data_IF_796734324063
#
_entry.id   IF_796734324063
#
_cell.length_a   1.000
_cell.length_b   1.000
_cell.length_c   1.000
_cell.angle_alpha   90.00
_cell.angle_beta   90.00
_cell.angle_gamma   90.00
#
_symmetry.space_group_name_H-M   'P 1'
#
loop_
_entity.id
_entity.type
_entity.pdbx_description
1 polymer ?
#
# COMPACT_ATOMS: atom_id res chain seq x y z
N UNK A 1 21.06 21.19 7.74
CA UNK A 1 22.31 20.92 9.00
C UNK A 1 21.54 19.55 9.05
N UNK A 2 22.35 18.82 9.81
CA UNK A 2 21.93 17.43 9.47
C UNK A 2 22.10 17.55 11.15
N UNK A 3 21.16 16.36 11.60
CA UNK A 3 20.67 15.74 12.86
C UNK A 3 21.52 15.09 13.16
N UNK A 4 22.51 14.72 13.96
CA UNK A 4 23.55 13.82 14.63
C UNK A 4 22.83 13.51 16.45
N UNK A 5 22.63 12.37 16.09
CA UNK A 5 21.91 11.61 17.25
C UNK A 5 22.93 11.68 18.52
N UNK A 6 22.53 11.45 19.82
CA UNK A 6 23.58 11.82 20.90
C UNK A 6 24.71 10.57 21.19
N UNK A 7 24.79 9.82 20.19
CA UNK A 7 25.56 8.41 20.01
C UNK A 7 26.71 8.69 18.86
N UNK A 8 26.34 10.19 18.26
CA UNK A 8 27.26 10.39 17.14
C UNK A 8 26.87 9.87 15.93
N UNK A 9 25.83 8.30 15.39
CA UNK A 9 25.44 7.99 14.43
C UNK A 9 25.02 8.88 13.41
N UNK A 10 25.91 9.19 12.16
CA UNK A 10 24.87 9.61 11.03
C UNK A 10 24.04 9.32 10.55
N UNK A 11 22.95 10.26 10.87
CA UNK A 11 21.50 8.97 9.82
C UNK A 11 21.70 9.96 8.40
N UNK A 12 21.89 9.25 7.34
CA UNK A 12 21.98 9.85 6.31
C UNK A 12 20.41 10.10 6.10
N UNK A 13 20.13 11.44 5.25
CA UNK A 13 18.98 11.99 4.78
C UNK A 13 17.48 11.06 4.16
N UNK A 14 18.54 9.81 3.12
CA UNK A 14 17.50 9.02 2.54
C UNK A 14 17.20 7.93 3.96
N UNK A 15 17.43 8.40 5.19
CA UNK A 15 16.26 7.91 6.45
C UNK A 15 15.16 8.40 7.48
N UNK A 16 15.03 10.06 6.53
CA UNK A 16 13.78 10.41 7.27
C UNK A 16 12.67 9.73 6.36
N UNK A 17 11.55 9.44 7.37
CA UNK A 17 10.30 8.75 6.44
C UNK A 17 10.05 9.32 5.73
N UNK A 18 9.90 8.56 4.46
CA UNK A 18 9.19 9.46 3.18
C UNK A 18 7.47 9.66 3.08
N UNK A 19 6.91 11.04 3.22
CA UNK A 19 5.72 10.84 2.97
C UNK A 19 5.04 9.76 2.30
N UNK A 20 3.71 8.94 2.70
CA UNK A 20 3.01 7.58 2.36
C UNK A 20 1.89 8.52 1.63
N UNK A 21 1.58 9.69 1.94
CA UNK A 21 0.02 10.18 1.06
C UNK A 21 0.83 11.58 0.77
N UNK A 22 -0.22 11.97 -0.27
CA UNK A 22 -0.35 12.95 -0.89
C UNK A 22 -1.70 13.21 -1.56
N UNK A 23 -1.57 14.83 -2.20
CA UNK A 23 -2.92 14.83 -2.80
C UNK A 23 -2.43 14.96 -4.37
N UNK A 24 -3.31 14.72 -5.12
CA UNK A 24 -2.77 14.92 -6.61
C UNK A 24 -2.78 15.86 -7.14
N UNK A 25 -1.73 16.74 -7.47
CA UNK A 25 -1.61 18.04 -8.47
C UNK A 25 -1.50 18.04 -9.81
N UNK A 26 -1.08 17.04 -10.28
CA UNK A 26 -1.30 16.47 -11.82
C UNK A 26 -1.01 15.45 -11.88
N UNK A 27 -1.72 14.77 -12.99
CA UNK A 27 -2.05 13.68 -13.05
C UNK A 27 -1.62 13.40 -15.08
N UNK A 28 -1.11 12.78 -15.52
CA UNK A 28 -0.74 12.33 -17.29
C UNK A 28 -1.56 11.42 -17.70
N UNK A 29 -1.68 11.42 -18.73
CA UNK A 29 -2.60 11.09 -19.61
C UNK A 29 -3.21 9.34 -19.59
N UNK A 30 -2.06 8.52 -19.07
CA UNK A 30 -2.04 7.64 -19.19
C UNK A 30 -1.04 6.95 -20.37
N UNK A 31 -1.21 5.68 -20.42
CA UNK A 31 0.57 5.00 -21.08
C UNK A 31 -0.65 3.92 -22.48
N UNK A 32 0.47 4.34 -23.30
CA UNK A 32 -0.88 3.53 -24.41
C UNK A 32 0.43 1.74 -24.29
N UNK A 33 -0.44 0.71 -24.68
CA UNK A 33 -0.14 -0.49 -24.43
C UNK A 33 0.68 -0.61 -25.70
N UNK A 34 1.69 -1.17 -25.88
CA UNK A 34 2.63 -1.43 -26.84
C UNK A 34 2.64 -2.24 -27.98
N UNK A 35 1.67 -3.29 -27.61
CA UNK A 35 0.75 -4.19 -28.23
C UNK A 35 -0.03 -4.27 -28.93
N UNK A 36 -0.98 -3.53 -28.43
CA UNK A 36 -2.17 -2.97 -28.69
C UNK A 36 -2.79 -1.70 -28.61
N UNK A 37 -1.30 -0.67 -29.04
CA UNK A 37 -1.90 0.61 -28.62
C UNK A 37 -2.96 1.47 -28.06
N UNK A 38 -3.55 0.22 -27.18
CA UNK A 38 -4.68 1.09 -25.98
C UNK A 38 -4.21 1.96 -25.12
N UNK A 39 -4.98 3.21 -24.98
CA UNK A 39 -4.70 3.79 -23.74
C UNK A 39 -5.27 3.27 -22.62
N UNK A 40 -4.56 2.87 -21.96
CA UNK A 40 -4.60 2.50 -20.07
C UNK A 40 -4.54 4.17 -19.53
N UNK A 41 -5.77 4.25 -19.11
CA UNK A 41 -5.51 5.93 -18.40
C UNK A 41 -5.45 5.47 -17.09
N UNK A 42 -4.89 6.33 -15.91
CA UNK A 42 -4.51 6.64 -14.84
C UNK A 42 -5.82 6.28 -14.15
N UNK A 43 -5.39 5.58 -13.43
CA UNK A 43 -7.04 5.51 -12.02
C UNK A 43 -7.11 6.47 -11.09
N UNK A 44 -6.26 7.51 -11.17
CA UNK A 44 -6.73 8.96 -9.69
C UNK A 44 -6.79 9.98 -11.14
N UNK A 45 -7.43 11.02 -9.97
CA UNK A 45 -8.05 12.30 -10.94
C UNK A 45 -6.92 13.59 -9.65
N UNK A 46 -6.45 14.35 -10.61
CA UNK A 46 -6.35 15.95 -10.05
C UNK A 46 -7.01 16.21 -8.79
N UNK A 47 -6.98 16.20 -7.59
CA UNK A 47 -7.41 16.66 -6.14
C UNK A 47 -7.58 15.65 -5.61
N UNK A 48 -7.79 14.46 -5.85
CA UNK A 48 -7.84 12.98 -5.20
C UNK A 48 -6.57 13.03 -4.08
N UNK A 49 -6.82 12.32 -3.00
CA UNK A 49 -5.86 12.14 -1.97
C UNK A 49 -5.44 10.84 -2.14
N UNK A 50 -4.24 10.52 -2.10
CA UNK A 50 -3.32 9.18 -2.17
C UNK A 50 -2.36 8.35 -1.27
N UNK A 51 -2.67 7.23 -0.94
CA UNK A 51 -1.72 6.73 -0.19
C UNK A 51 -0.90 5.81 -1.11
N UNK A 52 0.74 5.77 -0.83
CA UNK A 52 1.81 4.98 -2.04
C UNK A 52 2.59 4.37 -1.08
N UNK A 53 3.42 3.41 -1.75
CA UNK A 53 4.25 2.97 -0.95
C UNK A 53 5.62 3.71 -0.60
N UNK A 54 6.00 3.45 0.86
CA UNK A 54 7.56 3.90 1.65
C UNK A 54 8.32 3.96 0.93
N UNK A 55 8.64 3.34 -0.01
CA UNK A 55 9.84 3.72 -0.88
C UNK A 55 10.00 4.33 -2.35
N UNK A 56 8.31 4.52 -2.56
CA UNK A 56 7.99 4.95 -4.30
C UNK A 56 7.92 6.37 -4.21
N UNK A 57 8.08 6.31 -5.93
CA UNK A 57 8.08 7.76 -6.34
C UNK A 57 9.77 8.44 -6.15
N UNK A 58 10.32 9.79 -6.58
CA UNK A 58 10.73 10.41 -7.14
C UNK A 58 10.95 12.25 -6.37
N UNK A 59 11.64 12.40 -5.62
CA UNK A 59 11.20 13.67 -5.32
C UNK A 59 11.70 14.73 -6.47
N UNK A 60 10.69 15.52 -6.46
CA UNK A 60 11.17 16.86 -7.59
C UNK A 60 10.80 18.13 -6.40
N UNK A 61 10.95 19.44 -7.20
CA UNK A 61 11.15 20.54 -6.83
C UNK A 61 10.35 21.29 -7.96
N UNK A 62 9.15 21.85 -7.53
CA UNK A 62 8.76 22.87 -8.54
C UNK A 62 8.01 23.58 -7.98
N UNK A 63 8.42 25.52 -8.70
CA UNK A 63 7.93 26.74 -8.05
C UNK A 63 8.11 26.58 -6.34
N UNK A 64 9.34 26.41 -5.92
CA UNK A 64 9.95 25.95 -4.57
C UNK A 64 9.62 25.33 -4.06
N UNK A 65 8.08 24.28 -4.42
CA UNK A 65 7.76 23.28 -3.61
C UNK A 65 7.89 22.20 -3.55
N UNK A 66 7.84 21.28 -2.76
CA UNK A 66 8.31 19.90 -2.56
C UNK A 66 7.09 19.05 -3.27
N UNK A 67 7.44 18.17 -4.05
CA UNK A 67 6.69 17.14 -4.91
C UNK A 67 7.08 15.85 -4.97
N UNK A 68 6.55 14.81 -5.19
CA UNK A 68 6.93 13.57 -5.34
C UNK A 68 5.91 12.93 -7.26
N UNK A 69 6.99 12.73 -7.70
CA UNK A 69 6.40 11.77 -8.97
C UNK A 69 6.37 10.68 -8.75
N UNK A 70 4.88 9.83 -8.69
CA UNK A 70 4.55 8.60 -8.46
C UNK A 70 4.47 7.93 -9.61
N UNK A 71 4.29 6.76 -9.82
CA UNK A 71 4.47 5.55 -10.70
C UNK A 71 2.47 5.21 -10.56
N UNK A 72 1.72 5.37 -11.51
CA UNK A 72 0.24 5.19 -11.58
C UNK A 72 0.18 3.63 -10.77
N UNK A 73 1.08 2.64 -11.23
CA UNK A 73 1.08 1.54 -10.47
C UNK A 73 1.81 1.44 -8.77
N UNK A 74 2.10 2.41 -8.52
CA UNK A 74 2.65 2.93 -7.08
C UNK A 74 1.19 3.20 -6.52
N UNK A 75 0.44 3.73 -6.82
CA UNK A 75 -0.71 3.78 -5.85
C UNK A 75 -1.16 2.96 -5.34
N UNK A 76 -1.64 2.51 -4.19
CA UNK A 76 -2.07 1.70 -3.29
C UNK A 76 -3.43 2.40 -3.14
N UNK A 77 -4.22 3.34 -2.50
CA UNK A 77 -5.25 3.49 -2.57
C UNK A 77 -5.69 5.13 -2.58
N UNK A 78 -6.73 4.85 -2.83
CA UNK A 78 -7.27 6.72 -2.85
C UNK A 78 -8.47 6.41 -1.96
N UNK A 79 -8.62 7.85 -1.63
CA UNK A 79 -9.70 8.35 -0.36
C UNK A 79 -10.19 10.01 -0.81
N UNK A 80 -10.37 9.98 -0.25
CA UNK A 80 -11.42 11.71 -0.35
C UNK A 80 -12.00 12.48 0.89
N UNK A 81 -11.47 13.52 1.80
CA UNK A 81 -11.26 14.00 2.60
C UNK A 81 -9.79 14.69 3.28
N UNK A 82 -9.76 14.62 4.25
CA UNK A 82 -8.67 14.98 5.17
C UNK A 82 -7.70 13.98 5.77
N UNK A 83 -8.32 12.87 5.99
CA UNK A 83 -7.77 11.66 6.92
C UNK A 83 -8.59 10.20 5.65
N UNK A 84 -7.18 9.69 6.10
CA UNK A 84 -7.56 8.02 5.27
C UNK A 84 -8.57 7.43 6.13
N UNK A 85 -9.56 7.02 5.92
CA UNK A 85 -10.12 6.39 7.27
C UNK A 85 -10.77 4.79 6.23
N UNK A 86 -11.41 4.04 7.01
CA UNK A 86 -11.53 2.61 6.40
C UNK A 86 -12.57 2.76 5.35
N UNK A 87 -13.73 3.99 5.75
CA UNK A 87 -14.95 4.10 5.03
C UNK A 87 -14.93 4.75 3.37
N UNK A 88 -13.82 5.63 3.76
CA UNK A 88 -13.55 6.92 2.69
C UNK A 88 -12.10 6.25 1.42
N UNK A 89 -11.75 5.37 2.34
CA UNK A 89 -10.39 4.88 0.90
C UNK A 89 -11.02 3.80 0.11
N UNK A 90 -10.26 3.75 -1.22
CA UNK A 90 -10.67 3.00 -2.49
C UNK A 90 -9.47 2.10 -2.65
N UNK A 91 -9.61 0.85 -3.01
CA UNK A 91 -7.91 0.26 -3.40
C UNK A 91 -7.95 0.75 -5.26
N UNK A 92 -6.87 0.67 -5.43
CA UNK A 92 -6.64 1.11 -6.96
C UNK A 92 -6.55 -0.17 -7.71
N UNK A 93 -6.97 0.32 -9.15
CA UNK A 93 -6.21 -1.06 -9.76
C UNK A 93 -6.78 -2.57 -9.34
N UNK A 94 -6.08 -3.67 -9.24
CA UNK A 94 -5.88 -5.09 -8.98
C UNK A 94 -5.44 -4.50 -6.97
N UNK A 95 -5.56 -3.44 -6.80
CA UNK A 95 -5.28 -3.96 -4.98
C UNK A 95 -6.33 -4.96 -4.12
N UNK A 96 -5.81 -5.03 -3.29
CA UNK A 96 -6.66 -5.61 -2.26
C UNK A 96 -6.28 -5.48 -0.92
N UNK A 97 -7.37 -4.43 -0.34
CA UNK A 97 -7.02 -4.21 0.99
C UNK A 97 -7.37 -5.36 2.60
N UNK A 98 -6.59 -5.82 2.90
CA UNK A 98 -6.65 -6.95 3.80
C UNK A 98 -6.52 -6.62 5.16
N UNK A 99 -7.78 -6.62 6.21
CA UNK A 99 -7.05 -6.75 8.23
C UNK A 99 -6.42 -7.93 8.47
N UNK A 100 -5.23 -7.64 8.65
CA UNK A 100 -4.73 -8.56 9.23
C UNK A 100 -4.98 -8.50 10.91
N UNK A 101 -4.59 -10.41 11.30
CA UNK A 101 -5.31 -10.66 12.22
C UNK A 101 -4.21 -9.79 13.48
N UNK A 102 -4.96 -9.14 14.78
CA UNK A 102 -4.55 -8.38 15.78
C UNK A 102 -3.13 -9.67 16.09
N UNK A 103 -1.67 -8.52 16.53
CA UNK A 103 -0.35 -9.60 16.89
C UNK A 103 -1.25 -9.41 18.13
N UNK A 104 -1.15 -11.42 18.19
CA UNK A 104 -1.88 -11.67 19.86
C UNK A 104 -0.09 -12.07 20.51
N UNK A 105 -0.19 -10.95 20.95
CA UNK A 105 0.78 -11.47 22.59
C UNK A 105 0.75 -13.11 22.90
N UNK A 106 1.56 -13.73 22.69
CA UNK A 106 1.24 -15.50 22.73
C UNK A 106 1.24 -15.56 24.47
N UNK A 107 0.48 -14.73 25.06
CA UNK A 107 0.83 -15.22 26.30
C UNK A 107 0.11 -16.97 26.66
N UNK A 108 0.26 -17.63 26.51
CA UNK A 108 -0.27 -19.17 27.27
C UNK A 108 0.66 -19.34 28.45
N UNK A 109 -0.67 -18.80 29.54
CA UNK A 109 -0.69 -19.56 30.98
C UNK A 109 0.35 -18.32 31.67
N UNK A 110 0.95 -17.87 31.13
CA UNK A 110 1.40 -16.77 32.50
C UNK A 110 3.15 -16.67 32.09
N UNK A 111 3.61 -17.57 31.58
CA UNK A 111 5.55 -18.00 31.42
C UNK A 111 5.61 -17.26 30.37
N UNK A 112 6.50 -16.20 29.88
CA UNK A 112 6.95 -15.59 28.95
C UNK A 112 7.94 -16.44 28.73
N UNK A 113 7.25 -16.99 27.58
CA UNK A 113 8.69 -18.24 27.19
C UNK A 113 8.98 -17.06 25.89
N UNK A 114 10.74 -16.85 25.97
CA UNK A 114 11.20 -15.99 25.00
C UNK A 114 11.04 -16.94 23.78
N UNK A 115 10.30 -16.77 22.66
CA UNK A 115 9.93 -16.75 21.21
C UNK A 115 11.73 -16.86 20.86
N UNK A 116 12.02 -17.90 19.98
CA UNK A 116 13.42 -17.44 19.03
C UNK A 116 13.00 -16.13 18.41
N UNK A 117 13.96 -15.41 18.52
CA UNK A 117 14.30 -14.03 18.36
C UNK A 117 13.48 -13.74 16.86
N UNK A 118 13.49 -14.75 15.73
CA UNK A 118 13.24 -14.54 14.23
C UNK A 118 11.69 -14.81 14.33
N UNK A 119 10.66 -15.51 14.87
CA UNK A 119 9.53 -16.00 15.49
C UNK A 119 8.37 -14.43 15.19
N UNK A 120 8.65 -13.59 16.43
CA UNK A 120 8.29 -12.11 16.30
C UNK A 120 8.11 -11.34 14.93
N UNK A 121 9.02 -11.45 14.12
CA UNK A 121 8.65 -10.69 13.63
C UNK A 121 8.08 -10.79 12.11
N UNK A 122 7.97 -12.24 12.19
CA UNK A 122 7.22 -12.37 10.98
C UNK A 122 5.56 -12.07 11.05
N UNK A 123 5.49 -11.18 9.67
CA UNK A 123 4.24 -10.63 9.87
C UNK A 123 3.14 -12.19 9.44
N UNK A 124 1.71 -11.96 9.85
CA UNK A 124 0.67 -12.88 9.77
C UNK A 124 0.58 -12.75 7.93
N UNK A 125 0.75 -14.34 7.83
CA UNK A 125 1.00 -14.62 6.16
C UNK A 125 -1.38 -14.91 5.42
N UNK A 126 -1.88 -14.52 6.56
CA UNK A 126 -3.47 -14.62 6.31
C UNK A 126 -4.22 -13.40 7.22
N UNK A 127 -4.99 -12.92 6.41
CA UNK A 127 -5.99 -11.86 6.54
C UNK A 127 -7.62 -11.90 6.13
N UNK A 128 -8.11 -11.36 6.48
CA UNK A 128 -9.58 -10.80 5.63
C UNK A 128 -9.69 -9.86 5.04
N UNK A 129 -10.16 -9.69 3.68
CA UNK A 129 -10.68 -9.44 2.60
C UNK A 129 -11.50 -7.94 3.22
N UNK A 130 -10.94 -6.62 3.16
CA UNK A 130 -11.74 -5.82 3.62
C UNK A 130 -12.54 -4.86 2.23
N UNK A 131 -11.91 -4.63 1.32
CA UNK A 131 -11.94 -3.91 0.11
C UNK A 131 -11.32 -4.44 -0.71
N UNK A 132 -12.05 -4.24 -1.85
CA UNK A 132 -11.36 -4.64 -3.03
C UNK A 132 -11.61 -3.82 -4.52
N UNK A 133 -10.10 -3.07 -4.87
CA UNK A 133 -10.15 -2.55 -6.47
C UNK A 133 -11.22 -3.33 -7.69
N UNK A 134 -11.13 -1.98 -8.55
CA UNK A 134 -11.54 -2.14 -9.77
C UNK A 134 -11.64 -3.42 -10.72
N UNK A 135 -10.21 -4.01 -10.73
CA UNK A 135 -9.22 -4.43 -11.55
C UNK A 135 -8.38 -3.74 -11.85
N UNK A 136 -7.96 -4.58 -12.55
CA UNK A 136 -6.58 -4.03 -13.88
C UNK A 136 -6.95 -4.41 -15.11
N UNK A 137 -6.59 -3.40 -16.25
CA UNK A 137 -6.90 -3.26 -17.95
C UNK A 137 -5.76 -4.05 -17.96
N UNK A 138 -6.28 -5.43 -18.27
CA UNK A 138 -5.05 -6.27 -19.31
C UNK A 138 -4.52 -5.67 -21.24
N UNK A 139 -3.86 -5.57 -21.43
CA UNK A 139 -3.09 -5.76 -22.74
C UNK A 139 -4.19 -5.84 -23.76
N UNK A 140 -5.68 -6.45 -23.65
CA UNK A 140 -6.47 -6.36 -24.75
C UNK A 140 -7.52 -5.58 -24.44
N UNK A 141 -7.51 -4.86 -23.52
CA UNK A 141 -8.17 -3.80 -22.92
C UNK A 141 -9.57 -4.44 -22.15
N UNK A 142 -9.63 -5.51 -21.50
CA UNK A 142 -10.33 -6.29 -20.50
C UNK A 142 -10.01 -6.06 -19.41
N UNK A 143 -10.76 -5.70 -18.46
CA UNK A 143 -10.62 -5.15 -16.57
C UNK A 143 -10.72 -7.06 -16.28
N UNK A 144 -9.43 -7.31 -15.77
CA UNK A 144 -9.28 -8.32 -14.67
C UNK A 144 -9.59 -8.04 -13.07
N UNK A 145 -10.47 -8.33 -13.07
CA UNK A 145 -11.46 -7.80 -12.04
C UNK A 145 -10.69 -9.25 -10.54
N UNK A 146 -10.12 -8.97 -9.64
CA UNK A 146 -9.43 -9.73 -8.44
C UNK A 146 -10.71 -10.60 -8.06
N UNK A 147 -9.90 -11.82 -8.01
CA UNK A 147 -11.30 -13.34 -7.56
C UNK A 147 -11.24 -13.52 -5.89
N UNK A 148 -11.60 -12.19 -5.70
CA UNK A 148 -11.68 -12.36 -4.44
C UNK A 148 -12.34 -10.90 -3.44
N UNK A 149 -13.38 -11.51 -2.47
CA UNK A 149 -14.70 -10.77 -2.48
C UNK A 149 -14.58 -10.12 -0.84
N UNK A 150 -15.08 -8.96 -0.72
CA UNK A 150 -15.07 -8.41 0.80
C UNK A 150 -15.75 -9.54 1.48
N UNK A 151 -15.03 -10.01 2.92
CA UNK A 151 -15.48 -10.91 3.76
C UNK A 151 -14.59 -12.34 3.38
N UNK A 152 -13.93 -12.60 2.28
CA UNK A 152 -13.10 -13.77 2.60
C UNK A 152 -11.92 -13.43 3.00
N UNK A 153 -11.09 -14.88 3.36
CA UNK A 153 -10.36 -15.44 4.24
C UNK A 153 -8.96 -15.65 3.19
N UNK A 154 -7.97 -15.00 3.10
CA UNK A 154 -7.07 -15.08 2.31
C UNK A 154 -5.40 -15.30 3.17
N UNK A 155 -5.03 -16.37 2.14
CA UNK A 155 -3.94 -16.30 2.59
C UNK A 155 -2.82 -15.70 1.70
N UNK A 156 -1.58 -14.78 2.24
CA UNK A 156 -0.75 -13.83 1.68
C UNK A 156 0.67 -14.54 0.82
N UNK A 157 1.29 -13.83 0.07
CA UNK A 157 2.59 -14.33 -0.64
C UNK A 157 3.55 -13.38 0.94
N UNK A 158 4.56 -14.44 1.54
CA UNK A 158 5.33 -14.21 1.90
C UNK A 158 5.90 -12.54 1.76
N UNK A 159 6.38 -11.82 2.47
CA UNK A 159 6.89 -10.35 2.07
C UNK A 159 6.17 -9.42 0.76
N UNK A 160 4.86 -9.92 0.27
CA UNK A 160 4.25 -8.93 -0.61
C UNK A 160 3.07 -7.81 0.11
N UNK A 161 2.84 -6.81 -0.46
CA UNK A 161 2.26 -5.54 0.14
C UNK A 161 2.54 -4.93 0.94
N UNK A 162 2.04 -3.75 1.36
CA UNK A 162 2.50 -2.75 1.85
C UNK A 162 1.43 -2.16 2.96
N UNK A 163 1.90 -2.18 4.27
CA UNK A 163 1.52 -2.31 5.93
C UNK A 163 0.78 -0.99 5.79
N UNK A 164 -0.47 -0.60 6.02
CA UNK A 164 -0.80 0.61 6.24
C UNK A 164 -1.78 0.81 7.69
N UNK A 165 -1.99 1.98 8.39
CA UNK A 165 -2.68 2.02 9.51
C UNK A 165 -3.99 2.86 9.24
N UNK A 166 -5.63 2.45 9.52
CA UNK A 166 -6.58 3.19 8.85
C UNK A 166 -7.14 3.16 10.31
N UNK A 167 -7.93 3.81 11.06
CA UNK A 167 -8.47 4.09 12.35
C UNK A 167 -8.00 3.19 13.47
N UNK A 168 -6.94 3.21 13.52
CA UNK A 168 -5.89 3.04 14.68
C UNK A 168 -5.57 0.61 14.50
N UNK A 169 -6.15 0.52 13.41
CA UNK A 169 -5.92 -0.76 12.61
C UNK A 169 -4.93 -1.13 11.78
N UNK A 170 -4.30 -2.44 11.71
CA UNK A 170 -3.21 -2.54 10.43
C UNK A 170 -3.97 -3.12 9.99
N UNK A 171 -3.31 -2.49 8.60
CA UNK A 171 -4.18 -3.44 7.17
C UNK A 171 -3.47 -3.44 6.42
N UNK A 172 -3.08 -4.23 5.87
CA UNK A 172 -2.09 -4.80 4.45
C UNK A 172 -2.73 -4.48 2.73
N UNK A 173 -2.19 -3.82 1.82
CA UNK A 173 -2.70 -3.36 0.44
C UNK A 173 -1.57 -4.24 -0.33
N UNK A 174 -2.31 -5.33 -0.51
CA UNK A 174 -1.92 -6.80 -1.94
C UNK A 174 -2.28 -6.21 -3.00
N UNK A 175 -1.49 -6.73 -3.82
CA UNK A 175 -1.82 -6.94 -5.36
C UNK A 175 -2.64 -8.22 -5.17
N UNK A 176 -3.99 -8.17 -6.11
CA UNK A 176 -4.89 -9.51 -6.17
C UNK A 176 -3.50 -10.56 -6.56
N UNK A 177 -2.12 -10.72 -7.37
CA UNK A 177 -1.59 -12.03 -7.78
C UNK A 177 -0.89 -12.52 -6.46
N UNK A 178 -0.65 -11.79 -5.04
CA UNK A 178 0.12 -12.22 -4.35
C UNK A 178 -0.62 -12.77 -2.99
N UNK A 179 -2.47 -12.78 -4.00
CA UNK A 179 -3.03 -13.82 -2.87
C UNK A 179 -2.93 -15.31 -3.33
N UNK A 180 -2.27 -15.83 -2.78
CA UNK A 180 -2.59 -17.56 -2.72
C UNK A 180 -3.51 -18.31 -2.59
N UNK A 181 -4.39 -17.77 -2.11
CA UNK A 181 -5.57 -18.90 -1.47
C UNK A 181 -6.56 -18.03 -0.98
N UNK A 182 -7.84 -18.49 -0.93
CA UNK A 182 -8.90 -18.04 -0.35
C UNK A 182 -9.83 -19.02 -0.13
N UNK A 183 -10.91 -18.58 1.25
CA UNK A 183 -11.62 -19.72 1.78
C UNK A 183 -12.68 -19.04 2.51
#
# INVERSE_FOLDING_TARGET
MAEATAGGIYIPDNAKERPTQGQVVAAGPGRIHPETGLLIEIAVNVGESVLYGKYDGTELKYNDEEHQLIKDDDVLLKYNGKEATLENVAPVKDQVLVELPPKEATSMGGIIMSAPTDEKKKRPDYGKVVKVGPGRIAGNGVVSKPQVAPGDSVRLRDFGGSEIKLDGKDYLVVRAYDILAKW
#
